data_IF_349973367855
#
_entry.id   IF_349973367855
#
_cell.length_a   1.000
_cell.length_b   1.000
_cell.length_c   1.000
_cell.angle_alpha   90.00
_cell.angle_beta   90.00
_cell.angle_gamma   90.00
#
_symmetry.space_group_name_H-M   'P 1'
#
loop_
_entity.id
_entity.type
_entity.pdbx_description
1 polymer ?
#
# COMPACT_ATOMS: atom_id res chain seq x y z
N UNK A 1 24.22 18.15 5.82
CA UNK A 1 24.18 17.36 6.54
C UNK A 1 23.54 16.49 5.80
N UNK A 2 23.91 15.05 5.64
CA UNK A 2 22.93 13.94 4.87
C UNK A 2 22.88 13.02 5.83
N UNK A 3 21.61 11.91 5.94
CA UNK A 3 21.55 11.27 6.93
C UNK A 3 21.25 9.99 5.83
N UNK A 4 22.49 9.00 6.30
CA UNK A 4 22.49 7.29 5.32
C UNK A 4 21.39 7.17 5.45
N UNK A 5 20.89 6.59 3.98
CA UNK A 5 19.80 6.24 3.73
C UNK A 5 19.46 4.75 2.51
N UNK A 6 18.82 4.68 2.18
CA UNK A 6 18.94 3.67 0.69
C UNK A 6 17.60 4.68 0.03
N UNK A 7 18.17 5.02 -1.10
CA UNK A 7 17.18 5.28 -2.46
C UNK A 7 16.89 4.27 -3.31
N UNK A 8 15.57 4.17 -3.24
CA UNK A 8 14.85 3.08 -4.15
C UNK A 8 14.11 3.70 -5.29
N UNK A 9 14.38 3.30 -6.59
CA UNK A 9 14.00 3.65 -7.68
C UNK A 9 13.07 2.74 -8.11
N UNK A 10 11.23 3.34 -8.27
CA UNK A 10 10.58 2.00 -8.58
C UNK A 10 10.09 2.29 -10.09
N UNK A 11 10.28 0.99 -10.99
CA UNK A 11 9.95 1.37 -12.63
C UNK A 11 9.48 -0.17 -13.01
N UNK A 12 8.44 -0.32 -13.46
CA UNK A 12 7.54 -1.31 -13.96
C UNK A 12 7.70 -2.71 -13.21
N UNK A 13 7.30 -2.41 -11.73
CA UNK A 13 7.30 -3.33 -10.95
C UNK A 13 8.53 -3.96 -10.41
N UNK A 14 9.60 -3.23 -10.59
CA UNK A 14 11.28 -3.49 -10.07
C UNK A 14 10.90 -2.28 -8.97
N UNK A 15 12.19 -2.78 -7.89
CA UNK A 15 12.69 -1.68 -7.24
C UNK A 15 14.28 -2.06 -7.28
N UNK A 16 14.99 -0.56 -7.50
CA UNK A 16 16.28 -0.69 -7.79
C UNK A 16 17.02 0.25 -6.66
N UNK A 17 17.92 -0.57 -5.83
CA UNK A 17 17.66 -0.09 -4.48
C UNK A 17 19.52 0.17 -4.82
N UNK A 18 19.94 1.67 -4.09
CA UNK A 18 21.24 1.81 -3.88
C UNK A 18 20.70 2.90 -2.67
N UNK A 19 22.49 2.74 -2.74
CA UNK A 19 23.11 2.87 -1.05
C UNK A 19 23.50 4.42 -1.16
N UNK A 20 22.95 5.03 -0.53
CA UNK A 20 23.56 7.11 -0.76
C UNK A 20 23.46 7.70 0.81
N UNK A 21 23.40 9.12 0.43
CA UNK A 21 23.05 9.80 1.38
C UNK A 21 21.59 10.72 0.61
N UNK A 22 20.34 10.31 1.78
CA UNK A 22 19.42 10.88 1.47
C UNK A 22 18.82 12.38 0.76
N UNK A 23 19.90 13.32 1.53
CA UNK A 23 19.35 14.96 0.91
C UNK A 23 20.16 15.41 -0.78
N UNK A 24 20.88 14.82 -0.63
CA UNK A 24 21.73 14.42 -1.91
C UNK A 24 20.73 13.91 -3.37
N UNK A 25 20.03 13.35 -3.01
CA UNK A 25 18.64 13.21 -3.88
C UNK A 25 17.89 13.83 -4.30
N UNK A 26 17.01 14.29 -3.39
CA UNK A 26 16.46 15.60 -3.44
C UNK A 26 16.87 16.71 -4.21
N UNK A 27 17.94 17.10 -4.22
CA UNK A 27 18.49 18.04 -4.79
C UNK A 27 18.54 17.19 -6.69
N UNK A 28 18.60 16.41 -6.77
CA UNK A 28 18.94 15.82 -7.57
C UNK A 28 16.98 15.70 -8.72
N UNK A 29 16.38 15.71 -7.77
CA UNK A 29 14.93 15.68 -8.54
C UNK A 29 14.45 17.61 -9.06
N UNK A 30 14.46 17.69 -10.27
CA UNK A 30 14.09 19.68 -10.42
C UNK A 30 12.89 19.84 -9.70
N UNK A 31 12.79 20.67 -9.70
CA UNK A 31 11.51 21.36 -9.56
C UNK A 31 10.86 21.75 -10.65
N UNK A 32 11.57 22.71 -12.16
CA UNK A 32 10.89 22.66 -13.45
C UNK A 32 10.29 21.74 -13.67
N UNK A 33 8.83 21.80 -14.11
CA UNK A 33 8.04 20.28 -14.33
C UNK A 33 8.97 20.37 -16.02
N UNK A 34 9.47 20.92 -16.85
CA UNK A 34 9.67 20.26 -17.91
C UNK A 34 11.56 19.42 -17.89
N UNK A 35 12.31 20.18 -17.09
CA UNK A 35 13.08 19.65 -16.37
C UNK A 35 13.29 18.21 -16.00
N UNK A 36 11.82 18.00 -15.29
CA UNK A 36 11.44 17.06 -14.22
C UNK A 36 11.33 15.71 -15.29
N UNK A 37 10.38 16.41 -16.10
CA UNK A 37 10.16 15.31 -17.32
C UNK A 37 10.90 14.62 -18.04
N UNK A 38 11.79 15.44 -18.32
CA UNK A 38 13.31 15.15 -19.11
C UNK A 38 13.67 14.29 -17.95
N UNK A 39 14.33 14.43 -16.75
CA UNK A 39 14.47 13.62 -15.73
C UNK A 39 14.17 12.28 -15.58
N UNK A 40 12.89 12.23 -15.19
CA UNK A 40 12.18 10.82 -15.37
C UNK A 40 12.53 10.01 -16.64
N UNK A 41 12.27 10.50 -18.00
CA UNK A 41 12.73 9.74 -19.09
C UNK A 41 13.89 9.48 -18.69
N UNK A 42 14.91 10.09 -18.75
CA UNK A 42 16.71 9.43 -18.62
C UNK A 42 16.77 8.87 -17.66
N UNK A 43 16.24 8.79 -16.36
CA UNK A 43 15.43 7.72 -15.36
C UNK A 43 15.38 6.49 -15.93
N UNK A 44 13.94 6.79 -16.52
CA UNK A 44 13.63 5.06 -17.24
C UNK A 44 14.46 4.88 -18.24
N UNK A 45 15.15 5.56 -18.83
CA UNK A 45 15.80 4.96 -19.75
C UNK A 45 17.18 4.37 -19.11
N UNK A 46 17.96 4.96 -18.15
CA UNK A 46 18.63 4.35 -17.04
C UNK A 46 18.58 2.54 -16.70
N UNK A 47 17.12 3.00 -16.03
CA UNK A 47 16.55 1.81 -15.52
C UNK A 47 16.56 0.51 -16.15
N UNK A 48 16.10 0.80 -17.57
CA UNK A 48 15.55 -0.26 -18.53
C UNK A 48 16.93 -0.84 -19.04
N UNK A 49 17.84 0.34 -19.63
CA UNK A 49 19.45 -0.59 -19.99
C UNK A 49 19.94 -1.16 -18.51
N UNK A 50 19.61 -1.06 -17.85
CA UNK A 50 20.09 -1.68 -15.65
C UNK A 50 19.66 -3.03 -16.09
N UNK A 51 18.23 -2.99 -16.51
CA UNK A 51 17.72 -4.20 -16.67
C UNK A 51 18.20 -4.82 -17.86
N UNK A 52 17.70 -4.41 -18.65
CA UNK A 52 18.86 -5.39 -20.07
C UNK A 52 20.02 -5.92 -19.85
N UNK A 53 20.98 -5.06 -19.66
CA UNK A 53 22.26 -5.65 -19.14
C UNK A 53 22.58 -6.42 -17.84
N UNK A 54 21.52 -6.48 -16.94
CA UNK A 54 21.21 -7.84 -15.97
C UNK A 54 20.59 -8.80 -16.80
N UNK A 55 19.77 -9.17 -17.81
CA UNK A 55 19.13 -9.72 -18.09
C UNK A 55 19.95 -10.65 -19.00
N UNK A 56 20.97 -10.06 -19.84
CA UNK A 56 22.48 -10.41 -20.45
C UNK A 56 22.95 -11.00 -19.72
N UNK A 57 23.46 -10.88 -18.39
CA UNK A 57 24.88 -10.95 -17.66
C UNK A 57 24.37 -12.61 -17.27
N UNK A 58 22.97 -12.72 -16.67
CA UNK A 58 22.61 -13.22 -15.99
C UNK A 58 22.07 -15.01 -16.74
N UNK A 59 21.75 -14.48 -18.58
CA UNK A 59 21.97 -15.62 -19.58
C UNK A 59 20.48 -15.70 -19.96
N UNK A 60 19.01 -14.44 -19.64
CA UNK A 60 18.05 -14.36 -20.17
C UNK A 60 17.62 -13.90 -21.05
N UNK A 61 17.80 -14.23 -22.74
CA UNK A 61 17.08 -14.14 -23.55
C UNK A 61 15.45 -13.96 -23.63
N UNK A 62 14.62 -12.60 -23.97
CA UNK A 62 13.49 -12.32 -23.96
C UNK A 62 12.64 -13.51 -25.07
N UNK A 63 11.54 -13.89 -24.30
CA UNK A 63 10.29 -13.98 -24.74
C UNK A 63 9.47 -15.21 -24.43
N UNK A 64 8.40 -15.48 -23.06
CA UNK A 64 7.30 -15.97 -23.15
C UNK A 64 7.30 -15.50 -21.91
N UNK A 65 5.73 -15.49 -21.23
CA UNK A 65 5.37 -15.55 -19.75
C UNK A 65 5.98 -16.01 -18.24
N UNK A 66 6.55 -16.78 -18.63
CA UNK A 66 7.08 -17.86 -17.86
C UNK A 66 8.12 -17.62 -17.39
N UNK A 67 9.31 -16.88 -17.30
CA UNK A 67 10.68 -16.38 -16.97
C UNK A 67 10.79 -15.51 -16.60
N UNK A 68 10.64 -14.74 -15.43
CA UNK A 68 10.79 -13.73 -14.42
C UNK A 68 11.44 -14.00 -14.15
N UNK A 69 12.88 -13.06 -14.40
CA UNK A 69 14.55 -13.42 -14.11
C UNK A 69 14.53 -12.83 -12.18
N UNK A 70 13.21 -12.43 -11.58
CA UNK A 70 13.33 -12.40 -10.13
C UNK A 70 12.34 -12.53 -9.78
N UNK A 71 11.51 -13.84 -9.88
CA UNK A 71 10.72 -14.36 -9.39
C UNK A 71 11.68 -15.41 -8.06
N UNK A 72 11.29 -14.48 -6.91
CA UNK A 72 11.77 -14.98 -5.65
C UNK A 72 13.04 -14.65 -5.06
N UNK A 73 13.92 -13.92 -5.57
CA UNK A 73 15.60 -13.28 -5.36
C UNK A 73 16.17 -12.00 -5.55
N UNK A 74 17.04 -11.72 -5.30
CA UNK A 74 17.58 -9.89 -5.36
C UNK A 74 18.75 -10.56 -6.29
N UNK A 75 18.64 -9.38 -7.24
CA UNK A 75 19.95 -9.29 -7.69
C UNK A 75 20.92 -8.52 -8.17
N UNK A 76 22.07 -8.19 -7.77
CA UNK A 76 22.96 -7.04 -7.64
C UNK A 76 23.78 -7.13 -8.80
N UNK A 77 24.02 -5.95 -8.99
CA UNK A 77 24.68 -5.36 -9.81
C UNK A 77 25.25 -3.96 -9.73
N UNK A 78 26.86 -3.59 -10.75
CA UNK A 78 26.99 -2.46 -10.33
C UNK A 78 27.17 -1.76 -11.22
N UNK A 79 27.19 -0.39 -11.29
CA UNK A 79 27.07 0.74 -11.86
C UNK A 79 28.45 1.52 -11.76
N UNK A 80 29.26 1.68 -12.36
CA UNK A 80 30.49 2.29 -12.27
C UNK A 80 30.56 1.60 -11.23
N UNK A 81 31.48 2.87 -9.75
CA UNK A 81 31.43 2.30 -8.48
C UNK A 81 30.31 2.02 -7.43
N UNK A 82 29.06 2.29 -8.19
CA UNK A 82 28.06 1.94 -7.21
C UNK A 82 27.48 0.67 -7.13
N UNK A 83 27.48 0.44 -6.38
CA UNK A 83 26.77 -1.10 -6.10
C UNK A 83 24.76 -1.34 -5.86
N UNK A 84 24.39 -1.70 -6.56
CA UNK A 84 23.10 -1.53 -6.48
C UNK A 84 22.10 -3.21 -6.30
N UNK A 85 20.56 -2.76 -5.47
CA UNK A 85 20.08 -4.37 -5.98
C UNK A 85 19.17 -4.31 -6.31
N UNK A 86 18.31 -5.38 -7.23
CA UNK A 86 17.43 -5.01 -8.20
C UNK A 86 16.13 -6.08 -7.47
N UNK A 87 15.10 -6.00 -7.15
CA UNK A 87 14.10 -6.65 -6.44
C UNK A 87 12.97 -6.88 -7.23
N UNK A 88 11.67 -7.56 -6.95
CA UNK A 88 10.51 -7.16 -6.98
C UNK A 88 9.79 -7.31 -5.87
N UNK A 89 10.38 -7.68 -4.54
CA UNK A 89 10.06 -7.16 -3.33
C UNK A 89 10.48 -5.83 -2.90
N UNK A 90 9.72 -5.17 -1.82
CA UNK A 90 10.31 -3.89 -1.59
C UNK A 90 10.97 -4.17 -0.68
N UNK A 91 12.39 -3.69 -0.34
CA UNK A 91 13.23 -4.24 0.54
C UNK A 91 12.69 -4.68 1.86
N UNK A 92 13.12 -5.06 2.69
CA UNK A 92 12.20 -5.59 4.39
C UNK A 92 13.70 -5.29 4.79
N UNK A 93 14.74 -5.58 4.86
CA UNK A 93 16.37 -5.70 5.84
C UNK A 93 17.43 -4.67 5.15
N UNK A 94 17.64 -3.46 6.64
CA UNK A 94 18.47 -2.64 5.94
C UNK A 94 19.12 -2.04 7.06
N UNK A 95 20.20 -1.60 7.49
CA UNK A 95 20.49 -0.59 9.07
C UNK A 95 20.50 0.41 8.67
N UNK A 96 19.64 0.75 7.43
CA UNK A 96 19.03 2.69 7.31
C UNK A 96 18.42 3.19 8.05
N UNK A 97 18.77 4.23 8.66
CA UNK A 97 17.85 5.82 8.93
C UNK A 97 16.83 5.62 8.77
N UNK A 98 17.02 5.68 7.17
CA UNK A 98 15.60 5.85 6.07
C UNK A 98 15.78 5.55 4.59
N UNK A 99 14.50 5.22 4.38
CA UNK A 99 14.16 4.37 2.47
C UNK A 99 13.52 5.38 2.10
N UNK A 100 14.46 5.96 1.02
CA UNK A 100 13.60 6.90 0.02
C UNK A 100 13.59 6.47 -0.92
N UNK A 101 12.13 6.08 -1.46
CA UNK A 101 11.40 5.77 -2.59
C UNK A 101 10.78 6.82 -3.74
N UNK A 102 11.26 6.65 -5.05
CA UNK A 102 10.89 7.68 -6.18
C UNK A 102 10.06 6.72 -6.92
N UNK A 103 9.14 7.07 -6.77
CA UNK A 103 7.90 6.20 -8.21
C UNK A 103 7.92 6.62 -9.42
N UNK A 104 8.23 6.37 -10.76
CA UNK A 104 8.53 6.75 -11.73
C UNK A 104 7.23 6.80 -12.41
N UNK A 105 6.50 5.80 -11.85
CA UNK A 105 5.31 5.18 -13.00
C UNK A 105 4.28 6.47 -12.45
N UNK A 106 4.26 6.63 -11.05
CA UNK A 106 2.91 7.09 -10.39
C UNK A 106 3.29 8.77 -9.93
N UNK A 107 4.55 9.35 -10.34
CA UNK A 107 5.19 10.41 -9.61
C UNK A 107 5.13 10.52 -8.14
N UNK A 108 5.55 9.68 -7.17
CA UNK A 108 5.18 9.54 -5.66
C UNK A 108 7.08 9.56 -4.99
N UNK A 109 6.73 10.12 -4.30
CA UNK A 109 7.53 10.14 -3.58
C UNK A 109 7.45 9.70 -1.99
N UNK A 110 8.25 8.28 -1.96
CA UNK A 110 7.77 7.75 -0.13
C UNK A 110 8.99 7.96 0.81
N UNK A 111 8.78 8.13 1.99
CA UNK A 111 9.46 8.20 2.90
C UNK A 111 9.26 6.93 4.03
N UNK A 112 9.88 5.76 4.15
CA UNK A 112 9.72 4.61 4.88
C UNK A 112 8.74 3.79 4.26
N UNK A 113 8.72 3.47 3.31
CA UNK A 113 7.39 3.33 2.58
C UNK A 113 6.06 4.00 2.26
N UNK A 114 5.99 5.47 3.18
CA UNK A 114 4.97 5.70 2.76
C UNK A 114 4.99 7.05 2.12
N UNK A 115 3.63 7.63 0.98
CA UNK A 115 3.48 8.31 0.42
C UNK A 115 3.47 9.83 0.94
N UNK A 116 4.59 10.51 0.94
CA UNK A 116 4.77 11.85 1.48
C UNK A 116 4.80 13.31 0.45
N UNK A 117 5.19 12.83 -0.52
CA UNK A 117 5.07 13.98 -1.50
C UNK A 117 4.98 13.56 -2.86
N UNK A 118 4.42 14.67 -4.00
CA UNK A 118 3.95 14.49 -5.18
C UNK A 118 5.43 14.40 -5.91
N UNK A 119 5.96 13.62 -6.52
CA UNK A 119 7.11 13.93 -6.98
C UNK A 119 7.25 15.60 -7.67
N UNK A 120 5.84 16.16 -8.81
CA UNK A 120 5.56 17.25 -9.41
C UNK A 120 5.47 18.82 -8.72
N UNK A 121 5.50 18.56 -6.82
CA UNK A 121 5.46 19.60 -6.30
C UNK A 121 6.24 18.99 -5.16
N UNK A 122 7.64 18.63 -5.40
CA UNK A 122 8.53 17.98 -4.31
C UNK A 122 8.61 19.87 -3.01
N UNK A 123 9.45 19.64 -2.26
CA UNK A 123 9.66 20.70 -1.37
C UNK A 123 11.37 21.30 -1.53
N UNK A 124 11.49 21.77 -1.29
CA UNK A 124 13.05 22.30 -1.63
C UNK A 124 14.25 21.82 -0.44
N UNK A 125 15.54 21.56 -0.73
CA UNK A 125 15.89 20.76 0.45
C UNK A 125 16.09 21.06 1.63
N UNK A 126 15.46 22.32 1.95
CA UNK A 126 15.05 22.98 3.63
C UNK A 126 14.23 22.20 4.11
N UNK A 127 13.39 22.82 3.28
CA UNK A 127 11.39 21.94 3.87
C UNK A 127 11.62 21.30 3.85
N UNK A 128 12.50 19.98 2.93
CA UNK A 128 12.02 18.69 2.91
C UNK A 128 12.60 18.08 4.32
N UNK A 129 13.66 18.72 4.75
CA UNK A 129 14.12 18.81 6.64
C UNK A 129 13.50 18.72 7.19
N UNK A 130 12.65 19.95 7.09
CA UNK A 130 11.65 19.98 8.21
C UNK A 130 10.63 19.77 8.30
N UNK A 131 10.40 18.49 7.32
CA UNK A 131 9.32 17.47 7.44
C UNK A 131 9.57 16.08 8.06
N UNK A 132 10.79 15.63 7.98
CA UNK A 132 11.75 14.60 8.54
C UNK A 132 11.98 14.67 9.90
N UNK A 133 11.40 16.09 10.49
CA UNK A 133 11.73 15.91 11.62
C UNK A 133 10.68 15.26 12.91
N UNK A 134 11.07 14.28 13.43
CA UNK A 134 10.27 13.36 14.33
C UNK A 134 9.25 13.64 14.22
N UNK A 135 9.21 14.99 15.18
CA UNK A 135 8.69 15.64 16.46
C UNK A 135 7.70 16.89 15.93
N UNK A 136 7.53 17.36 14.43
CA UNK A 136 6.56 17.13 13.51
C UNK A 136 5.28 16.21 13.61
N UNK A 137 4.44 15.93 14.55
CA UNK A 137 3.11 15.57 14.08
C UNK A 137 2.79 15.97 12.81
N UNK A 138 2.58 14.75 12.02
CA UNK A 138 2.06 15.11 10.64
C UNK A 138 0.82 14.89 10.24
N UNK A 139 -0.17 15.21 11.55
CA UNK A 139 -1.42 15.00 11.34
C UNK A 139 -1.95 16.57 12.11
N UNK A 140 -1.51 17.31 12.18
CA UNK A 140 -2.20 18.50 12.97
C UNK A 140 -1.43 20.13 12.61
N UNK A 141 -0.89 19.51 11.28
CA UNK A 141 -0.93 20.93 10.03
C UNK A 141 -2.06 21.21 9.73
N UNK A 142 -2.54 22.64 9.70
CA UNK A 142 -3.51 23.64 9.19
C UNK A 142 -3.50 23.39 7.91
N UNK A 143 -4.94 22.80 7.20
CA UNK A 143 -5.13 22.55 6.09
C UNK A 143 -4.33 24.05 4.59
N UNK A 144 -4.46 25.13 5.44
CA UNK A 144 -4.14 26.40 4.65
C UNK A 144 -2.01 26.37 4.88
N UNK A 145 -1.35 25.76 5.47
CA UNK A 145 -0.30 25.50 5.81
C UNK A 145 0.72 25.54 4.26
N UNK A 146 1.82 25.63 3.76
CA UNK A 146 2.21 25.46 2.76
C UNK A 146 2.78 24.51 3.29
N UNK A 147 3.18 23.52 3.77
CA UNK A 147 3.08 22.20 4.48
C UNK A 147 2.39 21.38 3.72
N UNK A 148 1.23 21.87 3.75
CA UNK A 148 -0.06 20.27 2.93
C UNK A 148 0.29 20.22 1.29
N UNK A 149 0.65 21.52 0.76
CA UNK A 149 0.82 21.88 -0.65
C UNK A 149 1.36 20.93 -1.17
N UNK A 150 2.60 20.70 -0.43
CA UNK A 150 3.85 19.43 -1.18
C UNK A 150 3.13 18.05 -0.87
N UNK A 151 1.98 17.94 -0.05
CA UNK A 151 1.61 16.40 0.33
C UNK A 151 1.24 15.76 -0.60
N UNK A 152 1.38 14.57 -0.65
CA UNK A 152 0.66 13.65 -1.42
C UNK A 152 -0.71 13.52 -1.34
N UNK A 153 -1.86 13.94 -2.32
CA UNK A 153 -3.06 13.76 -2.18
C UNK A 153 -3.32 12.36 -3.15
N UNK A 154 -4.27 11.75 -2.30
CA UNK A 154 -4.75 10.76 -3.02
C UNK A 154 -5.18 10.71 -4.39
N UNK A 155 -5.52 9.97 -5.26
CA UNK A 155 -5.79 10.39 -6.93
C UNK A 155 -7.01 10.14 -6.61
N UNK A 156 -8.06 10.80 -7.95
CA UNK A 156 -9.54 10.77 -7.69
C UNK A 156 -9.79 8.41 -7.79
N UNK A 157 -10.83 7.91 -6.91
CA UNK A 157 -11.23 6.95 -7.26
C UNK A 157 -11.59 6.13 -8.44
N UNK A 158 -11.63 5.23 -8.75
CA UNK A 158 -11.82 4.34 -9.81
C UNK A 158 -13.53 5.08 -10.48
N UNK A 159 -13.84 5.52 -11.41
CA UNK A 159 -14.83 6.11 -11.70
C UNK A 159 -16.23 4.69 -11.67
N UNK A 160 -17.38 4.71 -11.01
CA UNK A 160 -18.26 3.73 -10.84
C UNK A 160 -19.22 3.54 -11.36
N UNK A 161 -19.41 2.77 -12.77
CA UNK A 161 -20.39 3.07 -13.76
C UNK A 161 -22.19 3.66 -12.88
N UNK A 162 -22.63 4.17 -13.66
CA UNK A 162 -24.21 4.91 -13.29
C UNK A 162 -24.95 3.52 -12.72
N UNK A 163 -24.78 2.35 -13.94
CA UNK A 163 -26.08 1.29 -13.74
C UNK A 163 -25.72 0.71 -12.34
N UNK A 164 -24.82 0.42 -11.67
CA UNK A 164 -24.18 -0.33 -10.80
C UNK A 164 -24.84 0.42 -9.41
N UNK A 165 -25.08 2.58 -9.52
CA UNK A 165 -25.36 3.05 -8.61
C UNK A 165 -27.14 3.01 -8.82
N UNK A 166 -27.52 2.68 -10.38
CA UNK A 166 -28.85 2.64 -10.21
C UNK A 166 -29.24 1.48 -9.73
N UNK A 167 -28.88 0.35 -9.69
CA UNK A 167 -28.97 -0.92 -9.22
C UNK A 167 -29.11 -1.13 -8.07
N UNK A 168 -28.19 -0.27 -6.95
CA UNK A 168 -28.33 0.15 -5.63
C UNK A 168 -29.16 0.76 -5.37
N UNK A 169 -30.08 1.60 -5.78
CA UNK A 169 -30.54 2.47 -5.65
C UNK A 169 -32.55 1.68 -5.62
N UNK A 170 -32.38 0.91 -6.87
CA UNK A 170 -33.38 -0.14 -6.75
C UNK A 170 -33.53 -0.96 -5.67
N UNK A 171 -31.98 -1.79 -5.45
CA UNK A 171 -32.10 -2.52 -4.30
C UNK A 171 -32.94 -1.50 -2.48
N UNK A 172 -32.20 -0.35 -2.49
CA UNK A 172 -32.66 0.29 -1.19
C UNK A 172 -34.10 0.80 -1.19
N UNK A 173 -34.68 0.84 -2.76
CA UNK A 173 -36.13 0.98 -2.53
C UNK A 173 -36.77 0.28 -2.33
N UNK A 174 -36.51 -1.29 -3.13
CA UNK A 174 -37.18 -2.34 -2.54
C UNK A 174 -37.12 -3.07 -1.73
N UNK A 175 -36.16 -2.83 -0.85
CA UNK A 175 -35.97 -3.23 0.80
C UNK A 175 -36.11 -2.30 1.99
N UNK A 176 -37.26 -3.40 2.53
CA UNK A 176 -37.67 -3.00 4.05
C UNK A 176 -36.42 -2.96 4.79
N UNK A 177 -36.19 -1.24 5.22
CA UNK A 177 -34.30 -1.55 6.56
C UNK A 177 -35.25 -1.86 7.53
N UNK A 178 -34.57 -3.65 7.64
CA UNK A 178 -35.01 -4.02 8.73
C UNK A 178 -33.47 -3.89 9.40
N UNK A 179 -33.94 -3.79 10.83
CA UNK A 179 -32.76 -3.45 11.62
C UNK A 179 -31.96 -5.11 12.00
N UNK A 180 -30.53 -5.09 11.45
CA UNK A 180 -29.86 -6.17 11.35
C UNK A 180 -30.44 -7.20 12.47
N UNK A 181 -30.58 -6.64 13.93
CA UNK A 181 -31.20 -7.39 15.01
C UNK A 181 -32.60 -8.17 15.16
N UNK A 182 -33.20 -7.38 13.68
CA UNK A 182 -34.53 -8.40 13.68
C UNK A 182 -34.28 -9.60 12.37
N UNK A 183 -33.62 -8.90 11.48
CA UNK A 183 -33.19 -9.41 10.41
C UNK A 183 -32.56 -11.01 10.83
N UNK A 184 -31.78 -11.12 11.59
CA UNK A 184 -30.92 -12.17 12.59
C UNK A 184 -31.71 -12.60 13.73
N UNK A 185 -32.74 -12.17 13.90
CA UNK A 185 -33.29 -12.79 15.18
C UNK A 185 -32.47 -12.81 16.49
N UNK A 186 -31.69 -11.60 16.62
CA UNK A 186 -30.66 -11.46 17.45
C UNK A 186 -31.28 -10.11 18.39
N UNK A 187 -30.87 -10.04 20.09
CA UNK A 187 -31.35 -8.93 21.16
C UNK A 187 -30.11 -7.55 19.71
N UNK A 188 -30.78 -6.82 20.17
CA UNK A 188 -30.44 -5.20 19.94
C UNK A 188 -28.95 -4.93 21.25
N UNK A 189 -29.02 -5.40 22.11
CA UNK A 189 -27.92 -5.09 23.36
C UNK A 189 -27.04 -6.37 23.21
N UNK A 190 -25.87 -6.14 23.14
CA UNK A 190 -24.53 -6.86 22.71
C UNK A 190 -24.08 -7.65 24.69
N UNK A 191 -24.36 -8.66 24.32
CA UNK A 191 -23.47 -9.71 25.63
C UNK A 191 -21.85 -9.01 25.69
N UNK A 192 -22.52 -9.44 26.90
CA UNK A 192 -20.33 -8.84 27.90
C UNK A 192 -19.68 -9.68 26.93
N UNK A 193 -19.64 -10.89 26.36
CA UNK A 193 -19.07 -11.83 25.61
C UNK A 193 -18.29 -10.69 24.31
N UNK A 194 -19.43 -10.33 23.73
CA UNK A 194 -19.56 -9.92 22.63
C UNK A 194 -18.94 -8.28 22.56
N UNK A 195 -18.50 -7.65 24.07
CA UNK A 195 -18.25 -6.78 24.04
C UNK A 195 -16.79 -6.47 24.07
N UNK A 196 -16.23 -7.46 24.91
CA UNK A 196 -14.96 -8.06 25.02
C UNK A 196 -14.57 -8.17 23.95
N UNK A 197 -14.97 -9.32 22.84
CA UNK A 197 -14.74 -9.45 21.98
C UNK A 197 -14.46 -8.19 20.69
N UNK A 198 -15.56 -7.41 20.89
CA UNK A 198 -15.02 -6.05 20.31
C UNK A 198 -14.30 -5.47 20.66
N UNK A 199 -14.03 -4.87 22.08
CA UNK A 199 -12.56 -4.54 22.64
C UNK A 199 -11.40 -4.92 21.80
N UNK A 200 -11.07 -6.47 21.77
CA UNK A 200 -9.95 -6.85 21.34
C UNK A 200 -9.73 -6.79 19.91
N UNK A 201 -11.06 -6.89 19.10
CA UNK A 201 -10.61 -6.72 17.78
C UNK A 201 -10.08 -4.71 17.58
N UNK A 202 -11.08 -4.30 18.59
CA UNK A 202 -10.26 -2.92 18.22
C UNK A 202 -9.11 -2.30 18.31
N UNK A 203 -8.86 -3.21 19.40
CA UNK A 203 -7.40 -2.97 20.06
C UNK A 203 -6.55 -3.57 18.86
N UNK A 204 -6.76 -5.00 18.08
CA UNK A 204 -5.81 -5.31 17.31
C UNK A 204 -5.88 -4.16 16.09
N UNK A 205 -6.89 -4.05 15.88
CA UNK A 205 -7.02 -3.45 14.98
C UNK A 205 -6.30 -2.09 14.72
N UNK A 206 -5.99 -1.35 16.12
CA UNK A 206 -5.30 0.18 16.63
C UNK A 206 -3.53 -0.57 16.48
N UNK A 207 -3.75 -1.81 17.22
CA UNK A 207 -2.16 -1.96 17.01
C UNK A 207 -1.88 -2.19 15.01
N UNK A 208 -3.00 -2.75 14.64
CA UNK A 208 -2.50 -3.00 13.25
C UNK A 208 -2.52 -1.67 12.69
N UNK A 209 -3.01 -0.85 12.78
CA UNK A 209 -3.02 0.57 12.21
C UNK A 209 -1.45 1.25 12.88
N UNK A 210 -1.32 1.58 13.91
CA UNK A 210 0.01 2.05 14.77
C UNK A 210 1.47 1.01 13.86
N UNK A 211 1.46 -0.50 13.70
CA UNK A 211 2.27 -1.08 12.92
C UNK A 211 1.91 -0.60 11.33
N UNK A 212 1.33 0.12 11.50
CA UNK A 212 1.46 0.83 9.58
C UNK A 212 2.81 1.38 9.22
N UNK A 213 3.76 1.69 10.14
CA UNK A 213 4.75 2.10 9.70
C UNK A 213 5.54 0.61 8.52
N UNK A 214 6.07 1.11 7.38
CA UNK A 214 5.63 0.15 6.31
C UNK A 214 6.99 -1.05 6.67
N UNK A 215 7.80 -0.66 7.89
CA UNK A 215 8.59 -1.37 8.41
C UNK A 215 7.99 -3.01 8.79
N UNK A 216 7.00 -2.57 9.18
CA UNK A 216 5.97 -4.09 9.48
C UNK A 216 4.39 -4.36 9.11
N UNK A 217 4.35 -4.54 7.82
CA UNK A 217 3.00 -5.52 7.41
C UNK A 217 2.02 -4.17 7.08
N UNK A 218 1.88 -3.08 6.98
CA UNK A 218 0.73 -2.41 7.01
C UNK A 218 -0.12 -2.29 5.81
N UNK A 219 -1.55 -1.82 6.21
CA UNK A 219 -2.95 -1.71 5.31
C UNK A 219 -2.21 -0.62 4.00
N UNK A 220 -0.88 -0.43 3.86
CA UNK A 220 -0.41 1.07 2.78
C UNK A 220 -0.21 0.04 2.05
N UNK A 221 -0.10 -1.00 1.20
CA UNK A 221 0.06 -1.59 -0.10
C UNK A 221 -0.16 -0.90 -0.88
N UNK A 222 1.06 -0.37 -1.48
CA UNK A 222 0.63 0.62 -2.72
C UNK A 222 0.18 1.01 -3.59
N UNK A 223 -0.47 -0.41 -4.20
CA UNK A 223 -1.29 -0.87 -4.90
C UNK A 223 -2.71 -0.77 -5.03
N UNK A 224 -2.80 -0.54 -3.58
CA UNK A 224 -4.49 -0.11 -2.82
C UNK A 224 -5.01 1.18 -3.36
N UNK A 225 -3.98 2.56 -3.95
CA UNK A 225 -4.32 3.50 -4.10
C UNK A 225 -4.48 3.74 -5.35
N UNK A 226 -3.69 2.79 -6.27
CA UNK A 226 -4.09 3.11 -7.83
C UNK A 226 -4.85 1.52 -8.37
N UNK A 227 -5.21 0.93 -7.48
CA UNK A 227 -6.14 -0.36 -8.21
C UNK A 227 -7.33 -0.28 -7.70
N UNK A 228 -8.15 -0.91 -8.84
CA UNK A 228 -9.79 -1.32 -8.32
C UNK A 228 -9.76 -1.99 -7.33
N UNK A 229 -8.91 -2.92 -7.44
CA UNK A 229 -8.59 -3.93 -6.35
C UNK A 229 -7.91 -4.08 -4.72
N UNK A 230 -7.74 -4.25 -3.80
CA UNK A 230 -7.46 -4.81 -2.80
C UNK A 230 -6.61 -5.50 -3.20
N UNK A 231 -4.97 -5.44 -3.11
CA UNK A 231 -3.73 -6.46 -2.52
C UNK A 231 -3.89 -7.50 -2.36
N UNK A 232 -3.35 -8.51 -2.57
CA UNK A 232 -3.49 -10.17 -1.95
C UNK A 232 -3.01 -9.64 -0.49
N UNK A 233 -2.29 -9.31 -0.33
CA UNK A 233 -1.43 -9.45 1.06
C UNK A 233 -2.36 -8.45 1.97
N UNK A 234 -3.40 -7.67 1.59
CA UNK A 234 -4.29 -6.44 2.26
C UNK A 234 -5.57 -7.64 2.36
N UNK A 235 -5.73 -8.18 1.26
CA UNK A 235 -6.70 -9.01 1.55
C UNK A 235 -6.75 -9.92 2.61
N UNK A 236 -5.37 -11.08 2.49
CA UNK A 236 -5.02 -12.05 3.17
C UNK A 236 -4.70 -11.95 4.42
N UNK A 237 -4.48 -10.12 4.87
CA UNK A 237 -4.35 -9.96 6.33
C UNK A 237 -5.87 -9.08 6.65
N UNK A 238 -6.74 -8.72 6.33
CA UNK A 238 -8.39 -8.82 6.25
C UNK A 238 -8.89 -9.76 7.24
N UNK A 239 -8.95 -10.76 6.00
CA UNK A 239 -9.20 -12.25 5.89
C UNK A 239 -9.00 -12.26 7.68
N UNK A 240 -7.42 -13.06 7.58
CA UNK A 240 -7.06 -13.40 8.90
C UNK A 240 -7.48 -12.55 10.20
N UNK A 241 -7.50 -11.45 10.08
CA UNK A 241 -8.15 -10.74 11.48
C UNK A 241 -9.82 -11.61 11.50
N UNK A 242 -10.30 -11.12 10.38
CA UNK A 242 -11.74 -11.82 10.36
C UNK A 242 -12.01 -13.09 10.73
N UNK A 243 -11.42 -13.95 10.92
CA UNK A 243 -11.31 -15.50 10.87
C UNK A 243 -11.19 -15.73 12.41
N UNK A 244 -10.20 -14.91 12.68
CA UNK A 244 -9.79 -14.95 14.21
C UNK A 244 -11.00 -14.52 14.63
N UNK A 245 -11.49 -13.72 14.58
CA UNK A 245 -12.72 -12.94 15.84
C UNK A 245 -13.69 -13.35 15.59
N UNK A 246 -14.19 -14.29 14.00
CA UNK A 246 -15.36 -14.89 13.90
C UNK A 246 -15.45 -16.40 14.33
N UNK A 247 -14.01 -16.63 14.58
CA UNK A 247 -13.88 -18.37 15.33
C UNK A 247 -14.42 -18.18 17.01
N UNK A 248 -14.09 -18.74 17.27
CA UNK A 248 -13.92 -19.31 18.85
C UNK A 248 -12.38 -18.89 19.45
N UNK A 249 -12.87 -18.10 20.26
CA UNK A 249 -10.66 -17.44 20.86
C UNK A 249 -10.31 -18.37 21.35
N UNK A 250 -9.58 -19.26 21.14
CA UNK A 250 -9.01 -20.09 21.87
C UNK A 250 -7.48 -19.99 21.30
N UNK A 251 -6.95 -18.99 22.74
CA UNK A 251 -5.30 -18.80 22.25
C UNK A 251 -4.95 -20.16 22.85
N UNK A 252 -4.16 -20.58 22.14
CA UNK A 252 -3.20 -22.05 22.16
C UNK A 252 -1.51 -21.57 21.83
N UNK A 253 -0.43 -22.06 22.29
CA UNK A 253 0.45 -21.54 22.44
C UNK A 253 0.79 -21.71 20.84
N UNK A 254 0.34 -22.60 20.09
CA UNK A 254 0.85 -23.58 19.04
C UNK A 254 -0.03 -22.73 17.93
N UNK A 255 -1.04 -21.46 17.95
CA UNK A 255 -1.15 -20.64 16.98
C UNK A 255 -0.43 -19.76 16.12
N UNK A 256 -0.78 -20.53 14.68
CA UNK A 256 0.21 -19.92 13.71
C UNK A 256 0.40 -18.26 14.07
N UNK A 257 1.50 -18.11 13.45
CA UNK A 257 1.99 -16.59 13.79
C UNK A 257 1.37 -16.03 12.58
N UNK A 258 0.52 -14.77 13.11
CA UNK A 258 -0.27 -13.95 11.97
C UNK A 258 0.20 -14.23 11.10
N UNK A 259 0.60 -14.55 9.64
CA UNK A 259 0.81 -14.49 8.15
C UNK A 259 1.92 -15.57 7.90
N UNK A 260 1.72 -16.57 8.18
CA UNK A 260 2.57 -17.64 7.71
C UNK A 260 2.14 -18.36 6.50
N UNK A 261 0.91 -18.15 5.85
CA UNK A 261 0.53 -18.93 4.72
C UNK A 261 0.33 -17.92 3.85
N UNK A 262 0.62 -16.74 3.94
CA UNK A 262 0.80 -16.01 2.10
C UNK A 262 -0.07 -16.67 1.35
N UNK A 263 -0.88 -16.45 0.80
CA UNK A 263 -1.54 -17.16 -0.43
C UNK A 263 -2.08 -15.81 -1.67
N UNK A 264 -0.51 -15.84 -2.54
CA UNK A 264 -1.00 -14.54 -4.04
C UNK A 264 -2.21 -14.66 -4.70
N UNK A 265 -2.80 -16.20 -4.42
CA UNK A 265 -3.86 -15.99 -5.42
C UNK A 265 -5.56 -16.19 -4.52
N UNK A 266 -5.68 -15.09 -3.69
CA UNK A 266 -6.44 -15.08 -2.57
C UNK A 266 -7.62 -14.11 -3.28
N UNK A 267 -8.96 -14.43 -3.51
CA UNK A 267 -9.69 -13.51 -4.41
C UNK A 267 -10.37 -12.48 -3.46
N UNK A 268 -10.74 -11.03 -3.57
CA UNK A 268 -11.06 -10.36 -2.53
C UNK A 268 -12.81 -10.54 -1.76
N UNK A 269 -13.43 -11.89 -2.27
CA UNK A 269 -14.75 -12.23 -2.15
C UNK A 269 -14.36 -13.38 -1.56
N UNK A 270 -14.94 -13.62 -0.43
CA UNK A 270 -14.48 -15.12 0.59
C UNK A 270 -16.19 -15.28 1.89
N UNK A 271 -16.53 -16.27 1.18
CA UNK A 271 -17.88 -17.08 2.63
C UNK A 271 -16.78 -17.14 3.60
N UNK A 272 -16.80 -16.29 4.67
CA UNK A 272 -16.25 -16.69 6.33
C UNK A 272 -17.18 -17.94 6.91
N UNK A 273 -18.27 -17.85 6.96
CA UNK A 273 -19.51 -18.65 6.78
C UNK A 273 -20.45 -18.68 5.48
N UNK A 274 -20.50 -20.15 5.18
CA UNK A 274 -21.50 -20.10 4.10
C UNK A 274 -22.79 -19.79 3.87
N UNK A 275 -23.47 -18.93 3.55
CA UNK A 275 -24.87 -18.30 3.49
C UNK A 275 -25.26 -17.71 4.95
N UNK A 276 -24.02 -17.60 5.59
CA UNK A 276 -24.20 -16.54 6.89
C UNK A 276 -23.24 -15.41 6.84
N UNK A 277 -21.84 -15.53 6.55
CA UNK A 277 -20.72 -14.38 6.30
C UNK A 277 -20.23 -14.79 5.39
N UNK A 278 -20.02 -12.96 4.53
CA UNK A 278 -18.97 -13.02 3.81
C UNK A 278 -18.42 -11.65 4.15
N UNK A 279 -16.90 -11.74 3.30
CA UNK A 279 -16.05 -10.43 3.17
C UNK A 279 -15.93 -10.03 2.05
N UNK A 280 -16.12 -9.30 1.49
CA UNK A 280 -15.56 -8.53 0.53
C UNK A 280 -14.43 -7.09 0.89
N UNK A 281 -13.29 -7.51 -0.01
CA UNK A 281 -12.36 -6.51 0.54
C UNK A 281 -12.43 -5.41 -0.67
N UNK A 282 -12.75 -3.98 -0.47
CA UNK A 282 -12.71 -3.23 -1.90
C UNK A 282 -11.99 -1.77 -0.74
N UNK A 283 -11.04 -1.63 -1.96
CA UNK A 283 -10.08 -0.13 -1.58
C UNK A 283 -11.02 0.83 -1.59
N UNK A 284 -10.66 1.76 -1.13
CA UNK A 284 -11.12 3.21 -1.22
C UNK A 284 -12.51 3.37 -0.65
N UNK A 285 -12.95 2.86 0.15
CA UNK A 285 -14.22 3.24 0.86
C UNK A 285 -14.35 4.26 1.80
N UNK A 286 -13.82 5.39 1.34
CA UNK A 286 -13.45 6.75 1.72
C UNK A 286 -14.66 7.98 0.66
N UNK A 287 -14.68 6.81 -0.13
CA UNK A 287 -15.47 7.59 -1.14
C UNK A 287 -16.97 6.70 -1.48
N UNK A 288 -17.89 8.08 -1.49
CA UNK A 288 -19.39 8.06 -1.49
C UNK A 288 -20.01 6.87 -2.82
N UNK A 289 -19.31 6.65 -3.78
CA UNK A 289 -20.07 5.93 -4.42
C UNK A 289 -19.11 4.25 -4.51
N UNK A 290 -18.20 4.05 -4.01
CA UNK A 290 -17.57 2.98 -3.81
C UNK A 290 -18.40 1.84 -2.59
N UNK A 291 -18.69 2.43 -1.81
CA UNK A 291 -19.65 1.64 -0.79
C UNK A 291 -21.06 1.29 -1.28
N UNK A 292 -21.73 1.56 -2.16
CA UNK A 292 -23.20 1.48 -3.16
C UNK A 292 -22.00 0.23 -4.01
N UNK A 293 -21.31 0.68 -4.76
CA UNK A 293 -20.94 -0.43 -5.33
C UNK A 293 -20.27 -1.78 -4.82
N UNK A 294 -19.56 -1.60 -4.11
CA UNK A 294 -19.14 -2.94 -3.17
C UNK A 294 -20.51 -3.65 -2.66
N UNK A 295 -21.36 -2.71 -2.55
CA UNK A 295 -22.78 -4.30 -1.91
C UNK A 295 -23.39 -4.72 -3.24
N UNK A 296 -23.16 -4.12 -4.09
CA UNK A 296 -24.27 -4.61 -5.51
C UNK A 296 -23.36 -5.85 -6.03
N UNK A 297 -22.10 -5.93 -5.46
CA UNK A 297 -21.21 -6.64 -5.65
C UNK A 297 -21.33 -7.70 -5.33
N UNK A 298 -21.89 -7.70 -4.19
CA UNK A 298 -22.63 -9.14 -3.21
C UNK A 298 -23.62 -9.78 -3.43
#
# INVERSE_FOLDING_TARGET
>A
MGTPGYVIYRYKGFYFLFYGLGVKFIAEIPSDPVELEEYIAAKKEELEGLLEELRRAYGYCSIGDEQDPVRGGELKGNLGDVKFTVSRNWPRDGDAAFFYEIDLEHYIFYVDGEPYFDLRNMPNGDEFCAYLDVDAKPYELPLDSERVRHRYKLPPPPPVATAVLDAYREYSLTSKTSQIHELLDLTSEMRSTEVIRMKIIEVFIGVSTETMSYKNYGLGERTTLFSSSAPPRLIHRVRTMVRAFTGPLIFSESMPRFGDFYNRNQPAFEWIEHGILCLLVVPRLDTENNLPAAVVEL
#
